data_IF_295706831208
#
_entry.id   IF_295706831208
#
_cell.length_a   1.000
_cell.length_b   1.000
_cell.length_c   1.000
_cell.angle_alpha   90.00
_cell.angle_beta   90.00
_cell.angle_gamma   90.00
#
_symmetry.space_group_name_H-M   'P 1'
#
loop_
_entity.id
_entity.type
_entity.pdbx_description
1 polymer ?
#
# COMPACT_ATOMS: atom_id res chain seq x y z
N UNK A 1 -30.06 -16.80 -15.69
CA UNK A 1 -28.56 -16.76 -16.51
C UNK A 1 -27.67 -15.82 -15.49
N UNK A 2 -26.40 -16.25 -15.27
CA UNK A 2 -25.10 -15.14 -14.35
C UNK A 2 -24.84 -14.74 -15.98
N UNK A 3 -24.85 -13.13 -16.18
CA UNK A 3 -24.36 -12.41 -16.92
C UNK A 3 -22.90 -13.03 -17.41
N UNK A 4 -22.06 -13.47 -18.23
CA UNK A 4 -20.61 -13.81 -18.43
C UNK A 4 -19.42 -12.47 -17.88
N UNK A 5 -20.60 -11.01 -18.47
CA UNK A 5 -19.99 -9.94 -18.25
C UNK A 5 -19.76 -9.75 -16.69
N UNK A 6 -20.56 -9.96 -15.65
CA UNK A 6 -20.64 -9.84 -14.38
C UNK A 6 -19.45 -10.62 -13.79
N UNK A 7 -19.36 -11.97 -14.02
CA UNK A 7 -18.60 -12.97 -13.95
C UNK A 7 -16.94 -12.72 -14.03
N UNK A 8 -17.17 -11.68 -15.65
CA UNK A 8 -15.75 -11.29 -15.72
C UNK A 8 -15.43 -9.99 -15.04
N UNK A 9 -16.08 -9.29 -14.74
CA UNK A 9 -16.02 -7.97 -14.08
C UNK A 9 -15.63 -8.33 -12.32
N UNK A 10 -16.17 -9.32 -12.01
CA UNK A 10 -16.12 -10.04 -10.39
C UNK A 10 -14.44 -10.66 -10.43
N UNK A 11 -14.10 -11.50 -11.70
CA UNK A 11 -12.82 -11.87 -11.66
C UNK A 11 -11.85 -10.88 -11.76
N UNK A 12 -12.00 -9.83 -12.55
CA UNK A 12 -11.14 -8.70 -12.76
C UNK A 12 -10.84 -7.82 -11.02
N UNK A 13 -11.92 -7.33 -10.55
CA UNK A 13 -12.18 -6.94 -9.03
C UNK A 13 -11.33 -7.79 -8.23
N UNK A 14 -11.40 -8.82 -8.13
CA UNK A 14 -10.96 -9.79 -7.40
C UNK A 14 -9.39 -9.82 -7.23
N UNK A 15 -8.82 -9.83 -8.60
CA UNK A 15 -7.61 -10.06 -9.15
C UNK A 15 -6.77 -8.48 -8.79
N UNK A 16 -7.58 -7.35 -9.36
CA UNK A 16 -6.42 -5.98 -9.06
C UNK A 16 -7.22 -6.17 -7.60
N UNK A 17 -6.99 -5.99 -6.49
CA UNK A 17 -7.40 -5.93 -5.31
C UNK A 17 -6.51 -7.10 -4.76
N UNK A 18 -6.20 -7.98 -4.71
CA UNK A 18 -5.10 -9.45 -4.54
C UNK A 18 -4.19 -9.04 -5.06
N UNK A 19 -3.72 -8.39 -6.08
CA UNK A 19 -2.74 -7.80 -6.88
C UNK A 19 -1.64 -6.32 -5.52
N UNK A 20 -2.99 -5.26 -5.42
CA UNK A 20 -2.77 -4.71 -4.82
C UNK A 20 -2.46 -4.71 -3.18
N UNK A 21 -2.99 -5.90 -2.21
CA UNK A 21 -2.99 -6.05 -1.34
C UNK A 21 -1.64 -6.99 -1.40
N UNK A 22 -0.61 -7.45 -2.22
CA UNK A 22 0.43 -7.99 -2.46
C UNK A 22 1.39 -6.62 -2.60
N UNK A 23 1.43 -5.69 -2.88
CA UNK A 23 2.06 -4.39 -2.84
C UNK A 23 2.51 -3.77 -1.71
N UNK A 24 0.84 -4.16 -1.10
CA UNK A 24 0.70 -3.22 0.32
C UNK A 24 1.41 -3.91 1.51
N UNK A 25 1.70 -5.63 1.49
CA UNK A 25 2.49 -6.17 2.47
C UNK A 25 3.86 -5.77 1.74
N UNK A 26 4.16 -6.15 0.64
CA UNK A 26 5.64 -5.92 0.15
C UNK A 26 5.91 -4.86 0.64
N UNK A 27 5.59 -3.92 0.75
CA UNK A 27 5.90 -2.54 1.00
C UNK A 27 6.16 -2.44 2.76
N UNK A 28 4.88 -2.89 3.22
CA UNK A 28 5.77 -2.78 4.82
C UNK A 28 6.90 -4.02 5.05
N UNK A 29 6.39 -4.83 3.98
CA UNK A 29 8.14 -5.85 4.34
C UNK A 29 9.53 -4.73 4.25
N UNK A 30 9.46 -4.15 3.19
CA UNK A 30 10.83 -3.64 2.79
C UNK A 30 10.83 -2.21 3.92
N UNK A 31 9.56 -1.67 4.25
CA UNK A 31 10.05 -0.66 5.34
C UNK A 31 10.26 -1.09 6.77
N UNK A 32 9.47 -2.50 7.24
CA UNK A 32 10.65 -3.04 8.11
C UNK A 32 12.05 -3.84 8.38
N UNK A 33 12.67 -3.89 7.17
CA UNK A 33 13.63 -4.31 6.22
C UNK A 33 14.66 -2.95 6.85
N UNK A 34 14.32 -1.89 6.49
CA UNK A 34 14.87 -0.82 6.14
C UNK A 34 15.16 -0.04 7.89
N UNK A 35 14.06 0.04 8.88
CA UNK A 35 14.17 -0.10 9.93
C UNK A 35 14.94 -0.76 10.98
N UNK A 36 15.18 -1.93 10.25
CA UNK A 36 15.72 -3.04 10.76
C UNK A 36 17.48 -2.54 10.67
N UNK A 37 17.74 -2.19 9.44
CA UNK A 37 19.48 -1.53 8.85
C UNK A 37 19.55 0.14 9.26
N UNK A 38 18.55 0.68 9.50
CA UNK A 38 18.76 1.91 10.26
C UNK A 38 19.90 1.90 11.57
N UNK A 39 18.68 0.95 12.71
CA UNK A 39 18.99 0.77 13.81
C UNK A 39 20.39 -0.28 14.00
N UNK A 40 20.43 -0.85 13.16
CA UNK A 40 21.81 -1.92 12.86
C UNK A 40 22.91 -0.65 12.80
N UNK A 41 22.91 -0.15 12.31
CA UNK A 41 23.94 1.26 11.34
C UNK A 41 23.80 2.28 12.19
N UNK A 42 23.24 3.24 12.89
CA UNK A 42 23.23 4.10 13.83
C UNK A 42 24.07 3.11 15.03
N UNK A 43 23.91 1.77 15.54
CA UNK A 43 24.22 1.02 16.45
C UNK A 43 25.74 1.05 16.65
N UNK A 44 25.91 0.20 15.13
CA UNK A 44 27.36 -0.19 14.78
C UNK A 44 28.86 0.64 14.61
N UNK A 45 28.31 1.87 14.03
CA UNK A 45 28.90 3.03 13.16
C UNK A 45 29.15 4.61 13.33
N UNK A 46 28.16 5.22 13.90
CA UNK A 46 27.80 6.38 13.83
C UNK A 46 27.62 6.85 15.34
N UNK A 47 28.14 7.11 16.25
CA UNK A 47 27.68 7.75 17.31
C UNK A 47 28.79 8.34 17.39
N UNK A 48 28.78 9.99 17.08
CA UNK A 48 29.51 11.14 17.00
C UNK A 48 30.25 11.25 15.80
N UNK A 49 29.88 11.35 14.25
CA UNK A 49 29.96 11.31 12.93
C UNK A 49 28.82 12.36 12.42
N UNK A 50 29.20 13.65 11.58
CA UNK A 50 28.65 14.11 10.68
C UNK A 50 27.67 12.88 9.61
N UNK A 51 28.22 12.02 8.95
CA UNK A 51 27.49 11.18 7.80
C UNK A 51 26.40 10.48 8.68
N UNK A 52 26.47 10.02 10.08
CA UNK A 52 25.64 9.36 11.09
C UNK A 52 24.35 10.35 10.84
N UNK A 53 24.84 11.83 11.44
CA UNK A 53 23.79 12.34 11.69
C UNK A 53 22.89 12.73 10.42
N UNK A 54 23.83 13.09 8.94
CA UNK A 54 23.21 13.00 8.04
C UNK A 54 22.05 11.74 7.36
N UNK A 55 22.92 10.52 7.51
CA UNK A 55 21.99 9.24 7.24
C UNK A 55 20.89 9.18 8.32
N UNK A 56 20.72 9.77 9.82
CA UNK A 56 19.59 9.45 10.81
C UNK A 56 18.26 10.39 9.77
N UNK A 57 18.91 11.63 9.96
CA UNK A 57 17.94 12.73 9.31
C UNK A 57 17.16 11.96 8.07
N UNK A 58 18.26 11.94 6.86
CA UNK A 58 17.36 11.06 5.83
C UNK A 58 16.45 9.84 6.01
N UNK A 59 16.99 9.06 7.11
CA UNK A 59 16.31 7.87 7.39
C UNK A 59 14.83 8.16 7.96
N UNK A 60 14.77 9.39 9.10
CA UNK A 60 13.43 9.80 9.48
C UNK A 60 12.38 10.87 8.76
N UNK A 61 12.87 11.27 7.92
CA UNK A 61 12.21 11.62 6.35
C UNK A 61 11.51 10.10 5.75
N UNK A 62 12.42 9.11 5.37
CA UNK A 62 11.85 8.18 4.40
C UNK A 62 10.76 7.00 5.44
N UNK A 63 11.12 6.97 6.45
CA UNK A 63 10.27 6.26 7.28
C UNK A 63 9.70 7.02 8.63
N UNK A 64 10.03 8.18 8.83
CA UNK A 64 9.40 8.40 10.41
C UNK A 64 10.85 8.35 11.37
N UNK A 65 10.69 9.33 12.62
CA UNK A 65 11.29 8.66 13.55
C UNK A 65 10.64 7.48 14.23
N UNK A 66 10.01 7.38 14.29
CA UNK A 66 9.33 6.16 14.98
C UNK A 66 9.04 4.78 13.84
N UNK A 67 9.71 5.10 12.66
CA UNK A 67 9.44 4.11 12.11
C UNK A 67 8.12 4.06 11.48
N UNK A 68 7.00 4.60 11.46
CA UNK A 68 5.96 4.59 10.96
C UNK A 68 5.41 5.36 10.22
N UNK A 69 6.14 6.49 9.60
CA UNK A 69 5.75 7.73 9.09
C UNK A 69 6.68 7.86 7.63
N UNK A 70 7.03 9.21 7.53
CA UNK A 70 7.88 9.72 6.34
C UNK A 70 6.91 9.47 4.87
N UNK A 71 8.29 9.33 4.10
CA UNK A 71 7.52 9.03 2.67
C UNK A 71 6.90 8.06 2.53
N UNK A 72 7.73 6.81 2.86
CA UNK A 72 6.94 4.85 2.80
C UNK A 72 5.32 5.22 3.58
N UNK A 73 5.11 5.35 4.91
CA UNK A 73 4.04 5.47 5.40
C UNK A 73 2.92 6.43 4.66
N UNK A 74 3.31 7.55 3.79
CA UNK A 74 2.34 8.11 3.18
C UNK A 74 2.00 7.46 1.68
N UNK A 75 3.18 7.20 1.10
CA UNK A 75 3.03 6.57 0.14
C UNK A 75 1.79 4.86 0.38
N UNK A 76 2.32 4.35 1.42
CA UNK A 76 1.48 2.87 1.84
C UNK A 76 0.20 3.85 2.08
N UNK A 77 -0.33 4.83 3.17
CA UNK A 77 -1.91 5.23 3.00
C UNK A 77 -2.18 5.61 1.40
N UNK A 78 -1.93 6.05 0.56
CA UNK A 78 -2.24 6.67 -0.83
C UNK A 78 -2.39 5.45 -1.42
N UNK A 79 -1.60 3.62 -1.35
CA UNK A 79 -1.81 2.95 -1.99
C UNK A 79 -3.12 2.40 -1.43
N UNK A 80 -3.49 1.83 0.09
CA UNK A 80 -5.02 1.86 0.69
C UNK A 80 -6.01 2.47 -0.03
N UNK A 81 -5.56 3.89 0.21
CA UNK A 81 -6.88 4.71 -0.42
C UNK A 81 -7.15 4.53 -1.89
N UNK A 82 -6.27 4.06 -2.85
CA UNK A 82 -6.65 3.40 -4.46
C UNK A 82 -6.74 2.32 -4.01
N UNK A 83 -6.43 1.58 -3.24
CA UNK A 83 -7.41 -0.14 -3.49
C UNK A 83 -8.77 0.28 -3.13
N UNK A 84 -9.31 1.01 -1.83
CA UNK A 84 -10.76 1.12 -1.69
C UNK A 84 -11.24 1.98 -2.86
N UNK A 85 -10.83 2.87 -3.37
CA UNK A 85 -11.58 3.44 -4.37
C UNK A 85 -11.90 2.58 -5.56
N UNK A 86 -10.58 1.96 -5.46
CA UNK A 86 -11.06 0.96 -6.99
C UNK A 86 -12.11 -0.28 -6.15
N UNK A 87 -12.19 -0.96 -5.10
CA UNK A 87 -13.09 -1.64 -4.62
C UNK A 87 -14.93 -0.75 -4.60
N UNK A 88 -14.69 0.06 -3.89
CA UNK A 88 -15.76 0.88 -4.19
C UNK A 88 -16.51 1.13 -5.65
N UNK A 89 -15.72 1.47 -6.48
CA UNK A 89 -16.00 1.79 -8.35
C UNK A 89 -16.38 0.58 -8.68
N UNK A 90 -15.82 -0.76 -8.66
CA UNK A 90 -16.47 -2.02 -8.81
C UNK A 90 -17.47 -2.21 -8.67
N UNK A 91 -17.89 -2.04 -7.01
CA UNK A 91 -19.04 -2.38 -6.42
C UNK A 91 -20.35 -1.77 -6.83
N UNK A 92 -20.08 -0.08 -7.09
CA UNK A 92 -20.97 1.09 -7.69
C UNK A 92 -21.22 0.26 -8.81
N UNK A 93 -19.95 -0.08 -10.31
CA UNK A 93 -20.49 -0.72 -11.30
C UNK A 93 -21.77 -1.80 -11.51
N UNK A 94 -21.17 -3.07 -10.26
CA UNK A 94 -21.94 -4.55 -10.05
C UNK A 94 -23.50 -3.97 -9.56
N UNK A 95 -23.93 -2.61 -8.86
CA UNK A 95 -25.24 -2.38 -8.32
C UNK A 95 -25.75 -1.83 -9.01
N UNK A 96 -25.18 -0.78 -10.33
CA UNK A 96 -25.94 -0.31 -11.62
C UNK A 96 -26.55 -1.41 -12.68
N UNK A 97 -25.35 -2.24 -12.72
CA UNK A 97 -25.59 -4.10 -13.96
C UNK A 97 -26.93 -4.72 -13.02
N UNK A 98 -26.95 -4.80 -11.89
CA UNK A 98 -27.83 -5.08 -11.18
C UNK A 98 -29.17 -4.76 -11.20
N UNK A 99 -29.27 -3.21 -11.14
CA UNK A 99 -30.84 -2.47 -11.45
C UNK A 99 -30.69 -2.34 -12.64
N UNK A 100 -30.34 -2.59 -13.72
CA UNK A 100 -30.43 -2.55 -15.14
C UNK A 100 -31.14 -4.16 -15.79
N UNK A 101 -30.26 -5.34 -14.68
CA UNK A 101 -30.78 -6.85 -14.78
C UNK A 101 -32.54 -6.58 -14.49
N UNK A 102 -32.43 -6.19 -13.18
CA UNK A 102 -33.50 -6.26 -12.61
C UNK A 102 -34.81 -5.31 -12.88
N UNK A 103 -34.43 -4.00 -14.35
CA UNK A 103 -35.80 -3.74 -14.92
C UNK A 103 -36.29 -4.15 -15.96
N UNK A 104 -35.60 -5.26 -16.76
CA UNK A 104 -35.98 -6.38 -17.84
C UNK A 104 -36.83 -7.43 -17.20
#
# INVERSE_FOLDING_TARGET
MVDDRMLYTNAVHQRLISEMDGYYKDLNGFKDALVAARDKLIRVAWEDNDAGEAFKTRMDLLIGADGNGGELGDTHTHLEKLRDAIDVAFNNAKAADMKVYNAF
#
